data_IF_497957279550
#
_entry.id   IF_497957279550
#
_cell.length_a   1.000
_cell.length_b   1.000
_cell.length_c   1.000
_cell.angle_alpha   90.00
_cell.angle_beta   90.00
_cell.angle_gamma   90.00
#
_symmetry.space_group_name_H-M   'P 1'
#
loop_
_entity.id
_entity.type
_entity.pdbx_description
1 polymer ?
#
# COMPACT_ATOMS: atom_id res chain seq x y z
N UNK A 1 -11.83 67.45 -36.98
CA UNK A 1 -11.02 65.86 -37.83
C UNK A 1 -10.71 64.71 -36.43
N UNK A 2 -11.01 64.01 -37.29
CA UNK A 2 -11.44 62.55 -36.55
C UNK A 2 -11.23 61.30 -36.64
N UNK A 3 -9.73 60.39 -36.71
CA UNK A 3 -8.47 59.43 -37.07
C UNK A 3 -9.63 58.65 -36.84
N UNK A 4 -10.34 57.26 -37.13
CA UNK A 4 -10.17 55.89 -37.31
C UNK A 4 -9.67 55.08 -37.10
N UNK A 5 -9.47 54.24 -35.75
CA UNK A 5 -8.69 53.19 -36.01
C UNK A 5 -9.02 52.51 -36.43
N UNK A 6 -8.50 51.30 -37.08
CA UNK A 6 -8.80 50.56 -37.85
C UNK A 6 -8.25 48.89 -36.68
N UNK A 7 -9.09 48.22 -35.98
CA UNK A 7 -9.16 47.21 -35.22
C UNK A 7 -9.00 46.04 -36.36
N UNK A 8 -7.81 45.34 -36.74
CA UNK A 8 -7.70 43.72 -37.26
C UNK A 8 -7.95 42.56 -35.97
N UNK A 9 -8.94 42.18 -35.97
CA UNK A 9 -9.00 40.55 -35.03
C UNK A 9 -8.76 39.56 -36.06
N UNK A 10 -7.86 38.80 -35.46
CA UNK A 10 -7.15 37.47 -36.09
C UNK A 10 -8.62 36.34 -36.42
N UNK A 11 -8.88 36.54 -37.61
CA UNK A 11 -9.69 34.84 -38.27
C UNK A 11 -8.80 33.46 -38.22
N UNK A 12 -8.08 33.57 -37.32
CA UNK A 12 -7.22 32.42 -37.27
C UNK A 12 -7.28 31.09 -36.45
N UNK A 13 -8.55 31.57 -35.75
CA UNK A 13 -8.66 30.33 -34.07
C UNK A 13 -9.65 29.80 -34.74
N UNK A 14 -10.43 29.69 -35.65
CA UNK A 14 -11.50 28.60 -35.69
C UNK A 14 -10.91 27.27 -36.42
N UNK A 15 -10.15 27.04 -36.87
CA UNK A 15 -9.70 25.75 -37.48
C UNK A 15 -8.85 24.58 -37.10
N UNK A 16 -8.44 25.06 -35.70
CA UNK A 16 -7.91 24.02 -35.05
C UNK A 16 -8.91 23.02 -34.13
N UNK A 17 -9.92 23.23 -33.88
CA UNK A 17 -10.96 22.83 -33.05
C UNK A 17 -10.91 21.55 -33.62
N UNK A 18 -11.24 20.98 -34.90
CA UNK A 18 -11.62 19.82 -35.63
C UNK A 18 -10.60 18.85 -36.04
N UNK A 19 -9.58 18.32 -35.36
CA UNK A 19 -8.43 17.63 -35.95
C UNK A 19 -8.06 16.42 -34.69
N UNK A 20 -9.27 16.35 -33.54
CA UNK A 20 -8.45 15.82 -31.97
C UNK A 20 -10.13 14.57 -31.89
N UNK A 21 -10.65 14.26 -33.31
CA UNK A 21 -11.74 12.63 -33.13
C UNK A 21 -10.49 11.79 -33.38
N UNK A 22 -10.42 11.34 -32.20
CA UNK A 22 -10.16 10.18 -31.23
C UNK A 22 -10.98 8.74 -32.28
N UNK A 23 -10.51 8.12 -33.32
CA UNK A 23 -11.12 7.26 -33.97
C UNK A 23 -11.39 6.51 -32.99
N UNK A 24 -12.43 5.92 -32.43
CA UNK A 24 -12.49 5.15 -31.12
C UNK A 24 -13.05 3.66 -32.39
N UNK A 25 -12.05 2.60 -32.26
CA UNK A 25 -12.63 1.13 -32.56
C UNK A 25 -13.66 0.75 -31.86
N UNK A 26 -14.54 0.75 -32.95
CA UNK A 26 -16.15 -0.21 -32.17
C UNK A 26 -15.78 -1.29 -31.69
N UNK A 27 -16.81 -1.28 -30.50
CA UNK A 27 -15.98 -2.38 -29.04
C UNK A 27 -16.33 -3.63 -29.92
N UNK A 28 -16.96 -3.93 -31.01
CA UNK A 28 -17.26 -5.02 -31.76
C UNK A 28 -16.13 -5.49 -32.44
N UNK A 29 -14.92 -4.71 -32.93
CA UNK A 29 -13.85 -4.92 -33.51
C UNK A 29 -12.73 -5.46 -32.07
N UNK A 30 -12.78 -4.73 -31.36
CA UNK A 30 -11.83 -4.89 -30.42
C UNK A 30 -11.86 -6.91 -29.78
N UNK A 31 -10.40 -7.20 -29.90
CA UNK A 31 -10.54 -8.67 -29.30
C UNK A 31 -11.47 -8.99 -28.14
N UNK A 32 -11.85 -10.12 -27.87
CA UNK A 32 -12.79 -10.36 -27.35
C UNK A 32 -12.25 -10.32 -25.74
N UNK A 33 -11.06 -10.81 -25.31
CA UNK A 33 -10.42 -10.64 -23.86
C UNK A 33 -10.19 -9.07 -23.65
N UNK A 34 -10.29 -7.76 -24.25
CA UNK A 34 -10.69 -6.45 -24.05
C UNK A 34 -11.99 -5.85 -23.95
N UNK A 35 -12.80 -6.38 -24.70
CA UNK A 35 -14.01 -6.41 -24.15
C UNK A 35 -15.09 -6.55 -23.27
N UNK A 36 -14.61 -7.94 -22.96
CA UNK A 36 -14.91 -8.63 -21.58
C UNK A 36 -14.26 -8.00 -20.25
N UNK A 37 -13.08 -7.64 -20.37
CA UNK A 37 -11.84 -7.70 -19.24
C UNK A 37 -12.87 -6.45 -18.32
N UNK A 38 -13.44 -5.63 -18.51
CA UNK A 38 -14.04 -4.09 -17.69
C UNK A 38 -15.29 -4.79 -16.68
N UNK A 39 -15.88 -5.55 -17.06
CA UNK A 39 -17.17 -6.38 -16.70
C UNK A 39 -16.51 -7.65 -15.66
N UNK A 40 -15.54 -8.79 -16.02
CA UNK A 40 -14.62 -9.03 -15.36
C UNK A 40 -14.69 -8.91 -13.69
N UNK A 41 -13.62 -7.96 -14.11
CA UNK A 41 -12.39 -6.80 -13.11
C UNK A 41 -13.99 -5.98 -12.03
N UNK A 42 -15.11 -5.43 -12.34
CA UNK A 42 -16.20 -4.96 -12.24
C UNK A 42 -16.42 -5.87 -10.89
N UNK A 43 -16.65 -7.23 -11.50
CA UNK A 43 -17.59 -8.10 -10.62
C UNK A 43 -16.39 -8.82 -10.01
N UNK A 44 -15.18 -8.98 -9.82
CA UNK A 44 -13.74 -9.39 -8.81
C UNK A 44 -13.87 -7.87 -8.03
N UNK A 45 -13.52 -6.63 -8.54
CA UNK A 45 -13.85 -5.58 -7.50
C UNK A 45 -14.76 -6.15 -6.76
N UNK A 46 -15.85 -6.22 -6.79
CA UNK A 46 -17.29 -6.13 -5.88
C UNK A 46 -16.91 -7.09 -5.45
N UNK A 47 -16.53 -8.45 -5.95
CA UNK A 47 -16.58 -9.68 -4.75
C UNK A 47 -15.68 -8.90 -3.26
N UNK A 48 -14.63 -8.60 -3.71
CA UNK A 48 -13.67 -8.29 -2.96
C UNK A 48 -13.92 -7.53 -1.70
N UNK A 49 -14.54 -6.22 -2.48
CA UNK A 49 -15.01 -5.26 -1.22
C UNK A 49 -16.26 -5.96 -0.37
N UNK A 50 -16.79 -6.65 -0.84
CA UNK A 50 -17.72 -7.50 0.57
C UNK A 50 -16.28 -8.66 1.17
N UNK A 51 -15.44 -8.49 1.27
CA UNK A 51 -14.30 -9.35 1.88
C UNK A 51 -14.63 -11.05 1.39
N UNK A 52 -15.40 -11.36 -0.29
CA UNK A 52 -15.48 -12.47 -0.82
C UNK A 52 -14.07 -12.62 -1.68
N UNK A 53 -12.56 -12.85 -1.24
CA UNK A 53 -11.64 -12.96 -1.96
C UNK A 53 -11.33 -13.73 -2.70
N UNK A 54 -11.91 -15.09 -2.30
CA UNK A 54 -12.05 -16.33 -2.87
C UNK A 54 -12.82 -16.12 -4.41
N UNK A 55 -13.85 -15.91 -4.23
CA UNK A 55 -15.10 -15.44 -5.28
C UNK A 55 -14.48 -14.62 -6.63
N UNK A 56 -13.44 -13.33 -5.80
CA UNK A 56 -12.48 -12.33 -6.84
C UNK A 56 -11.45 -13.21 -7.06
N UNK A 57 -10.64 -14.27 -6.71
CA UNK A 57 -9.43 -14.94 -6.89
C UNK A 57 -9.56 -15.33 -8.01
N UNK A 58 -10.83 -16.79 -8.00
CA UNK A 58 -11.77 -17.23 -8.97
C UNK A 58 -11.86 -16.87 -10.19
N UNK A 59 -12.61 -15.46 -10.30
CA UNK A 59 -13.53 -15.05 -11.18
C UNK A 59 -12.37 -14.28 -12.40
N UNK A 60 -10.97 -13.83 -11.62
CA UNK A 60 -9.90 -13.66 -12.27
C UNK A 60 -9.28 -14.95 -12.61
N UNK A 61 -8.78 -15.53 -11.78
CA UNK A 61 -8.30 -17.22 -11.97
C UNK A 61 -8.91 -17.73 -13.62
N UNK A 62 -10.19 -17.76 -13.70
CA UNK A 62 -11.11 -17.94 -14.74
C UNK A 62 -10.83 -17.42 -16.20
N UNK A 63 -10.80 -15.94 -15.56
CA UNK A 63 -10.25 -15.34 -17.07
C UNK A 63 -9.44 -15.28 -17.65
N UNK A 64 -8.01 -15.35 -17.08
CA UNK A 64 -6.28 -15.47 -17.25
C UNK A 64 -6.41 -16.98 -17.92
N UNK A 65 -7.40 -18.17 -17.56
CA UNK A 65 -7.22 -19.49 -18.20
C UNK A 65 -8.04 -19.25 -19.26
N UNK A 66 -9.07 -18.99 -19.69
CA UNK A 66 -9.99 -18.66 -20.87
C UNK A 66 -8.96 -17.67 -21.74
N UNK A 67 -8.27 -16.31 -21.31
CA UNK A 67 -7.48 -15.95 -22.44
C UNK A 67 -5.88 -15.72 -22.27
N UNK A 68 -5.47 -16.88 -22.47
CA UNK A 68 -3.89 -16.97 -21.97
C UNK A 68 -2.98 -15.70 -22.95
N UNK A 69 -2.73 -15.55 -22.85
CA UNK A 69 -1.17 -14.29 -23.37
C UNK A 69 -1.59 -13.20 -23.90
N UNK A 70 -2.78 -13.37 -22.97
CA UNK A 70 -3.40 -11.64 -23.31
C UNK A 70 -2.98 -10.29 -22.30
N UNK A 71 -2.94 -9.39 -22.46
CA UNK A 71 -2.19 -8.11 -21.49
C UNK A 71 -3.33 -8.37 -20.47
N UNK A 72 -5.12 -8.47 -20.64
CA UNK A 72 -6.38 -8.61 -19.64
C UNK A 72 -5.56 -9.99 -18.83
N UNK A 73 -5.29 -10.78 -19.35
CA UNK A 73 -4.70 -12.01 -18.75
C UNK A 73 -3.43 -11.56 -17.40
N UNK A 74 -2.53 -11.18 -18.21
CA UNK A 74 -1.37 -10.25 -16.96
C UNK A 74 -2.04 -9.83 -16.30
N UNK A 75 -3.04 -9.02 -16.79
CA UNK A 75 -3.88 -7.81 -15.40
C UNK A 75 -4.73 -8.48 -14.19
N UNK A 76 -5.13 -9.97 -14.80
CA UNK A 76 -5.30 -10.44 -13.53
C UNK A 76 -4.96 -10.95 -13.15
N UNK A 77 -3.76 -11.49 -13.05
CA UNK A 77 -2.55 -11.69 -12.68
C UNK A 77 -2.05 -11.03 -11.25
N UNK A 78 -2.36 -9.81 -11.78
CA UNK A 78 -1.64 -8.34 -10.94
C UNK A 78 -2.89 -8.16 -10.04
N UNK A 79 -3.83 -8.03 -10.65
CA UNK A 79 -5.21 -7.72 -9.40
C UNK A 79 -5.19 -8.74 -8.40
N UNK A 80 -5.22 -10.31 -8.72
CA UNK A 80 -4.98 -11.73 -7.79
C UNK A 80 -3.79 -11.10 -6.83
N UNK A 81 -2.81 -11.01 -6.79
CA UNK A 81 -1.40 -10.90 -6.18
C UNK A 81 -2.19 -9.69 -5.40
N UNK A 82 -2.70 -9.09 -5.58
CA UNK A 82 -2.99 -6.99 -4.90
C UNK A 82 -3.86 -7.77 -3.76
N UNK A 83 -4.71 -8.18 -4.33
CA UNK A 83 -6.07 -9.19 -3.37
C UNK A 83 -5.32 -10.09 -2.40
N UNK A 84 -4.76 -10.74 -2.79
CA UNK A 84 -3.67 -11.34 -1.55
C UNK A 84 -2.66 -10.91 -0.53
N UNK A 85 -2.42 -9.43 -0.91
CA UNK A 85 -1.81 -8.51 -0.21
C UNK A 85 -2.42 -8.04 0.88
N UNK A 86 -4.24 -8.19 0.53
CA UNK A 86 -5.26 -7.03 1.59
C UNK A 86 -5.28 -8.11 3.38
N UNK A 87 -4.47 -7.26 3.85
CA UNK A 87 -4.70 -7.76 5.24
C UNK A 87 -5.79 -8.11 5.58
N UNK A 88 -7.46 -8.06 5.03
CA UNK A 88 -8.60 -8.58 5.15
C UNK A 88 -8.75 -9.47 4.86
N UNK A 89 -7.72 -10.56 3.48
CA UNK A 89 -7.39 -11.70 3.14
C UNK A 89 -7.07 -12.49 4.14
N UNK A 90 -8.00 -13.09 5.10
CA UNK A 90 -7.44 -13.98 5.94
C UNK A 90 -6.92 -15.44 5.57
N UNK A 91 -6.95 -15.68 4.18
CA UNK A 91 -6.95 -17.25 3.41
C UNK A 91 -5.78 -16.92 2.29
N UNK A 92 -5.12 -15.60 2.31
CA UNK A 92 -4.11 -15.35 1.58
C UNK A 92 -2.82 -15.60 2.42
N UNK A 93 -1.63 -15.71 1.90
CA UNK A 93 -0.93 -16.03 2.31
C UNK A 93 0.65 -14.49 1.75
N UNK A 94 1.10 -13.60 1.96
CA UNK A 94 2.09 -12.40 1.66
C UNK A 94 2.75 -13.09 0.48
N UNK A 95 3.45 -14.43 0.96
CA UNK A 95 4.51 -14.97 0.04
C UNK A 95 3.85 -15.58 -1.41
N UNK A 96 2.17 -16.01 -0.78
CA UNK A 96 1.55 -16.28 -2.60
C UNK A 96 1.43 -14.93 -3.62
N UNK A 97 1.36 -13.66 -2.59
CA UNK A 97 1.42 -12.63 -2.86
C UNK A 97 2.85 -12.09 -4.38
N UNK A 98 3.44 -12.20 -3.27
CA UNK A 98 5.05 -12.12 -4.03
C UNK A 98 5.12 -13.15 -5.28
N UNK A 99 5.14 -14.49 -4.72
CA UNK A 99 4.72 -14.81 -6.52
C UNK A 99 3.94 -14.74 -7.41
N UNK A 100 3.05 -13.88 -7.11
CA UNK A 100 2.41 -13.61 -8.26
C UNK A 100 2.58 -12.01 -8.68
N UNK A 101 3.23 -11.04 -8.29
CA UNK A 101 3.62 -10.16 -8.42
C UNK A 101 4.95 -10.30 -9.29
N UNK A 102 6.12 -11.67 -9.37
CA UNK A 102 6.90 -11.93 -9.80
C UNK A 102 6.43 -12.25 -11.01
N UNK A 103 5.20 -12.98 -10.66
CA UNK A 103 5.16 -13.38 -12.84
C UNK A 103 4.38 -12.31 -13.53
N UNK A 104 4.01 -11.36 -12.89
CA UNK A 104 3.45 -10.20 -13.09
C UNK A 104 4.77 -9.43 -13.72
N UNK A 105 5.58 -9.33 -13.01
CA UNK A 105 6.39 -8.29 -13.37
C UNK A 105 7.69 -9.12 -14.52
N UNK A 106 7.43 -10.45 -14.69
CA UNK A 106 8.34 -11.41 -15.83
C UNK A 106 7.42 -11.13 -16.96
N UNK A 107 6.23 -10.64 -17.31
CA UNK A 107 5.65 -10.70 -18.42
C UNK A 107 5.87 -9.11 -19.37
N UNK A 108 6.11 -9.30 -20.62
CA UNK A 108 6.36 -8.16 -21.16
C UNK A 108 4.70 -6.75 -21.64
N UNK A 109 5.34 -5.76 -21.77
CA UNK A 109 4.49 -4.57 -21.95
C UNK A 109 3.22 -5.01 -20.99
N UNK A 110 3.20 -4.77 -19.33
CA UNK A 110 2.38 -4.69 -18.35
C UNK A 110 2.39 -3.14 -17.97
N UNK A 111 0.72 -2.61 -17.86
CA UNK A 111 0.75 -1.52 -17.32
C UNK A 111 0.93 -1.35 -15.92
N UNK A 112 1.08 -1.73 -15.13
CA UNK A 112 1.15 -1.23 -13.32
C UNK A 112 2.81 -1.89 -12.78
N UNK A 113 3.64 -1.83 -13.79
CA UNK A 113 4.92 -2.18 -13.82
C UNK A 113 5.93 -1.81 -12.52
N UNK A 114 5.25 -0.58 -12.33
CA UNK A 114 6.29 0.31 -11.33
C UNK A 114 5.25 0.10 -9.51
N UNK A 115 3.72 -0.10 -9.59
CA UNK A 115 2.92 -0.12 -8.72
C UNK A 115 3.45 -1.70 -8.09
N UNK A 116 3.21 -2.56 -9.24
CA UNK A 116 3.81 -3.71 -8.48
C UNK A 116 5.09 -3.99 -8.28
N UNK A 117 6.08 -3.60 -8.58
CA UNK A 117 7.24 -3.74 -8.48
C UNK A 117 7.25 -3.12 -6.54
N UNK A 118 6.51 -2.12 -6.60
CA UNK A 118 6.63 -1.48 -4.88
C UNK A 118 6.02 -2.23 -3.93
N UNK A 119 4.94 -2.36 -4.31
CA UNK A 119 4.26 -3.68 -4.16
C UNK A 119 4.61 -4.58 -2.70
N UNK A 120 5.22 -5.53 -4.25
CA UNK A 120 6.70 -6.51 -3.92
C UNK A 120 7.33 -6.39 -2.94
N UNK A 121 7.96 -5.30 -2.59
CA UNK A 121 8.79 -4.68 -2.00
C UNK A 121 8.34 -4.44 -0.92
N UNK A 122 7.15 -3.76 -0.49
CA UNK A 122 6.62 -3.79 0.57
C UNK A 122 6.27 -4.71 1.11
N UNK A 123 6.24 -6.25 0.59
CA UNK A 123 5.25 -7.21 1.00
C UNK A 123 6.15 -8.05 1.52
N UNK A 124 7.66 -8.04 0.58
CA UNK A 124 9.11 -8.46 1.19
C UNK A 124 9.60 -7.85 2.56
N UNK A 125 9.26 -6.79 2.77
CA UNK A 125 9.25 -5.61 4.05
C UNK A 125 8.85 -6.71 5.17
N UNK A 126 7.81 -6.81 4.21
CA UNK A 126 6.73 -7.38 5.51
C UNK A 126 6.79 -8.68 6.04
N UNK A 127 7.09 -9.40 4.96
CA UNK A 127 7.50 -10.81 5.31
C UNK A 127 8.69 -10.83 6.51
N UNK A 128 9.76 -9.84 5.97
CA UNK A 128 11.01 -9.38 7.03
C UNK A 128 10.50 -9.65 8.43
N UNK A 129 9.64 -8.15 8.52
CA UNK A 129 8.92 -8.21 9.80
C UNK A 129 8.46 -9.06 11.04
N UNK A 130 7.95 -9.89 9.95
CA UNK A 130 7.08 -11.36 10.99
C UNK A 130 7.80 -11.76 11.30
N UNK A 131 9.42 -12.40 10.04
CA UNK A 131 9.78 -13.19 10.64
C UNK A 131 10.91 -12.16 11.92
N UNK A 132 11.10 -11.37 12.25
CA UNK A 132 12.13 -10.72 13.58
C UNK A 132 10.99 -10.94 14.65
N UNK A 133 9.81 -10.85 13.90
CA UNK A 133 8.70 -10.91 15.45
C UNK A 133 8.71 -12.08 15.85
N UNK A 134 8.57 -13.05 15.53
CA UNK A 134 8.73 -14.70 15.02
C UNK A 134 10.12 -14.89 16.07
N UNK A 135 10.93 -14.63 15.78
CA UNK A 135 12.24 -14.92 16.20
C UNK A 135 12.42 -14.03 17.67
N UNK A 136 11.48 -13.11 18.19
CA UNK A 136 11.75 -12.62 19.25
C UNK A 136 11.48 -14.00 20.14
N UNK A 137 12.67 -14.04 21.09
CA UNK A 137 12.75 -15.09 21.96
C UNK A 137 11.49 -14.62 23.14
N UNK A 138 10.62 -15.27 23.78
CA UNK A 138 10.19 -15.35 25.08
C UNK A 138 11.04 -14.72 26.07
N UNK A 139 11.52 -13.35 26.18
CA UNK A 139 12.47 -13.10 27.22
C UNK A 139 12.45 -13.67 28.53
N UNK A 140 13.38 -14.85 28.80
CA UNK A 140 13.24 -15.74 30.19
C UNK A 140 13.21 -14.78 31.46
N UNK A 141 12.01 -15.44 31.94
CA UNK A 141 11.79 -14.17 32.75
C UNK A 141 12.94 -13.44 34.04
N UNK A 142 14.18 -14.48 33.87
CA UNK A 142 15.31 -13.42 34.63
C UNK A 142 15.68 -12.61 34.14
N UNK A 143 15.95 -11.47 32.65
CA UNK A 143 15.86 -10.47 32.18
C UNK A 143 14.97 -9.20 32.56
N UNK A 144 13.46 -9.85 32.08
CA UNK A 144 12.41 -9.70 33.34
C UNK A 144 12.49 -9.11 34.61
N UNK A 145 13.18 -9.72 35.18
CA UNK A 145 13.75 -9.84 37.30
C UNK A 145 14.80 -8.42 37.38
N UNK A 146 15.81 -8.88 36.43
CA UNK A 146 16.61 -7.87 36.42
C UNK A 146 16.47 -6.16 36.14
N UNK A 147 15.61 -6.10 34.93
CA UNK A 147 14.78 -4.76 34.94
C UNK A 147 14.22 -4.28 36.18
N UNK A 148 13.13 -5.19 36.70
CA UNK A 148 12.45 -4.95 38.33
C UNK A 148 13.43 -4.65 39.30
N UNK A 149 14.51 -5.20 39.11
CA UNK A 149 15.11 -4.71 40.52
C UNK A 149 16.09 -3.59 40.00
N UNK A 150 16.46 -3.23 38.99
CA UNK A 150 17.01 -2.10 38.81
C UNK A 150 16.34 -0.92 38.55
N UNK A 151 14.40 -1.12 38.63
CA UNK A 151 13.85 0.29 38.49
C UNK A 151 13.32 0.26 40.05
N UNK A 152 13.39 -0.88 40.81
CA UNK A 152 13.49 -0.59 42.35
C UNK A 152 14.26 -0.08 42.72
N UNK A 153 16.23 -0.26 42.47
CA UNK A 153 16.81 0.61 43.52
C UNK A 153 16.45 1.82 42.45
N UNK A 154 16.41 2.39 41.39
CA UNK A 154 16.21 3.45 41.01
C UNK A 154 15.63 4.39 41.87
N UNK A 155 14.35 4.07 42.00
CA UNK A 155 13.29 4.91 43.25
C UNK A 155 13.71 4.87 44.70
N UNK A 156 14.25 3.87 44.93
CA UNK A 156 15.29 3.58 46.24
C UNK A 156 16.05 5.18 46.32
N UNK A 157 16.75 5.31 45.20
CA UNK A 157 17.96 6.02 45.39
C UNK A 157 17.20 7.69 45.10
N UNK A 158 15.91 7.93 44.23
CA UNK A 158 15.13 8.87 43.92
C UNK A 158 14.51 9.26 45.65
N UNK A 159 14.43 8.42 46.10
CA UNK A 159 13.35 8.60 47.53
C UNK A 159 14.74 8.97 48.65
N UNK A 160 15.66 8.26 48.74
CA UNK A 160 16.95 8.83 49.21
C UNK A 160 17.17 9.77 49.23
N UNK A 161 17.92 10.60 47.72
CA UNK A 161 17.80 11.59 47.52
C UNK A 161 16.90 12.78 48.07
N UNK A 162 15.37 12.66 47.74
CA UNK A 162 14.33 13.71 48.35
C UNK A 162 14.42 13.83 49.15
N UNK A 163 14.79 12.48 50.54
CA UNK A 163 15.07 12.85 51.90
C UNK A 163 16.21 13.72 52.15
N UNK A 164 17.26 13.57 51.93
CA UNK A 164 18.49 14.78 51.96
C UNK A 164 18.11 16.12 51.40
N UNK A 165 17.01 16.20 50.49
CA UNK A 165 16.85 17.40 49.54
C UNK A 165 16.00 18.37 51.03
N UNK A 166 15.01 17.44 51.77
CA UNK A 166 14.07 17.85 52.75
C UNK A 166 14.68 18.08 53.95
N UNK A 167 15.54 17.32 54.65
CA UNK A 167 16.53 17.34 55.49
C UNK A 167 17.60 18.63 55.38
N UNK A 168 18.38 18.99 53.93
CA UNK A 168 18.94 20.22 53.67
C UNK A 168 17.91 21.70 54.05
N UNK A 169 17.06 21.20 52.93
CA UNK A 169 16.10 22.55 53.35
C UNK A 169 15.02 22.90 54.39
N UNK A 170 15.36 22.13 55.94
CA UNK A 170 15.28 22.05 57.08
C UNK A 170 16.46 23.10 57.80
N UNK A 171 17.66 22.29 57.20
CA UNK A 171 18.49 23.29 58.31
C UNK A 171 18.99 24.30 57.44
N UNK A 172 18.09 24.72 56.19
CA UNK A 172 18.73 25.92 55.65
C UNK A 172 17.46 26.96 56.26
N UNK A 173 16.24 26.24 56.55
CA UNK A 173 15.01 27.20 57.05
C UNK A 173 15.40 27.64 58.15
N UNK A 174 16.36 26.53 58.80
CA UNK A 174 16.23 26.84 60.45
C UNK A 174 16.84 28.82 60.69
N UNK A 175 16.31 29.39 61.57
CA UNK A 175 16.62 31.01 61.53
C UNK A 175 18.21 31.05 61.99
N UNK A 176 18.83 31.93 61.61
CA UNK A 176 20.17 32.29 62.15
C UNK A 176 19.87 33.13 63.40
N UNK A 177 20.42 32.65 64.46
CA UNK A 177 20.55 33.52 65.47
C UNK A 177 21.23 34.55 65.32
#
# INVERSE_FOLDING_TARGET
MSARRARRLPLAAVLLLLASGCIHRPRFLQPEAERTWPATYLSAQGAADRGAYDDADRTLAEFARSHPNTAQAAEAGYWRAVYKLDPANKNASTRDAIAGLDGYLASTNVDHRGEASTLRRLATQLVSLDRALAQKPDEPPVAAKSRDEEVQKLRDELQATKDELERIKRRLAAPKP
#
